data_IF_817105702280
#
_entry.id   IF_817105702280
#
_cell.length_a   1.000
_cell.length_b   1.000
_cell.length_c   1.000
_cell.angle_alpha   90.00
_cell.angle_beta   90.00
_cell.angle_gamma   90.00
#
_symmetry.space_group_name_H-M   'P 1'
#
loop_
_entity.id
_entity.type
_entity.pdbx_description
1 polymer ?
#
# COMPACT_ATOMS: atom_id res chain seq x y z
N UNK A 1 -12.55 -2.30 -43.13
CA UNK A 1 -12.46 -1.45 -42.12
C UNK A 1 -13.71 -1.08 -41.34
N UNK A 2 -13.45 -2.01 -40.18
CA UNK A 2 -14.60 -2.13 -39.34
C UNK A 2 -14.54 -1.05 -38.19
N UNK A 3 -15.67 -0.18 -38.06
CA UNK A 3 -15.34 0.47 -37.01
C UNK A 3 -15.82 0.39 -35.75
N UNK A 4 -15.78 -0.64 -35.56
CA UNK A 4 -15.63 -1.41 -33.89
C UNK A 4 -13.82 -1.75 -33.61
N UNK A 5 -13.15 -1.80 -33.59
CA UNK A 5 -11.75 -1.67 -33.04
C UNK A 5 -11.35 -0.64 -31.75
N UNK A 6 -11.96 0.43 -31.29
CA UNK A 6 -11.62 1.21 -30.13
C UNK A 6 -12.19 1.03 -29.06
N UNK A 7 -12.55 -0.39 -28.74
CA UNK A 7 -12.93 -0.70 -27.02
C UNK A 7 -12.41 -2.03 -26.44
N UNK A 8 -10.96 -2.38 -26.84
CA UNK A 8 -10.11 -3.16 -26.24
C UNK A 8 -9.24 -2.71 -25.51
N UNK A 9 -8.46 -1.98 -24.86
CA UNK A 9 -7.44 -1.37 -24.33
C UNK A 9 -7.32 -0.92 -22.96
N UNK A 10 -8.16 -1.38 -22.28
CA UNK A 10 -7.97 -0.35 -20.75
C UNK A 10 -7.90 -1.57 -18.99
N UNK A 11 -7.44 -2.36 -19.65
CA UNK A 11 -7.20 -3.35 -18.22
C UNK A 11 -5.27 -2.89 -18.37
N UNK A 12 -5.08 -1.77 -18.05
CA UNK A 12 -3.91 -1.61 -17.75
C UNK A 12 -3.29 -2.20 -16.71
N UNK A 13 -2.44 -3.24 -16.65
CA UNK A 13 -1.69 -3.71 -15.26
C UNK A 13 -1.63 -2.50 -14.18
N UNK A 14 -2.26 -2.44 -13.23
CA UNK A 14 -2.54 -1.61 -12.16
C UNK A 14 -0.83 -1.85 -11.75
N UNK A 15 0.03 -0.91 -12.09
CA UNK A 15 1.49 -0.89 -11.74
C UNK A 15 1.79 -0.69 -10.41
N UNK A 16 2.67 -1.50 -9.74
CA UNK A 16 2.12 -1.19 -8.13
C UNK A 16 3.57 -0.10 -7.78
N UNK A 17 3.34 0.39 -6.77
CA UNK A 17 4.66 1.51 -6.34
C UNK A 17 5.83 0.87 -6.20
N UNK A 18 5.83 0.08 -5.80
CA UNK A 18 7.19 -0.65 -5.46
C UNK A 18 6.83 -2.43 -5.69
N UNK A 19 8.16 -3.23 -6.03
CA UNK A 19 8.20 -4.28 -6.61
C UNK A 19 7.11 -5.35 -5.24
N UNK A 20 6.08 -5.74 -5.56
CA UNK A 20 5.53 -6.57 -4.51
C UNK A 20 6.69 -8.09 -3.84
N UNK A 21 7.80 -8.53 -4.96
CA UNK A 21 8.26 -9.35 -3.97
C UNK A 21 9.29 -8.64 -2.71
N UNK A 22 9.34 -7.89 -2.70
CA UNK A 22 10.08 -7.44 -1.30
C UNK A 22 9.29 -8.09 -0.53
N UNK A 23 8.01 -7.97 -0.44
CA UNK A 23 6.95 -8.13 0.74
C UNK A 23 7.11 -9.91 0.81
N UNK A 24 6.79 -10.67 -0.63
CA UNK A 24 7.61 -12.23 -0.40
C UNK A 24 8.42 -12.33 0.39
N UNK A 25 9.41 -12.01 0.31
CA UNK A 25 10.76 -11.83 0.72
C UNK A 25 10.91 -11.68 2.35
N UNK A 26 9.92 -11.37 2.72
CA UNK A 26 10.04 -10.72 4.37
C UNK A 26 10.07 -11.70 5.24
N UNK A 27 10.63 -12.37 6.12
CA UNK A 27 11.23 -13.35 7.22
C UNK A 27 10.26 -12.96 8.25
N UNK A 28 9.31 -13.22 8.91
CA UNK A 28 8.43 -13.50 10.16
C UNK A 28 9.05 -14.11 11.14
N UNK A 29 9.16 -14.81 11.14
CA UNK A 29 10.11 -16.08 11.97
C UNK A 29 10.75 -15.54 13.27
N UNK A 30 11.89 -14.09 12.91
CA UNK A 30 12.29 -13.28 14.12
C UNK A 30 11.12 -12.59 14.49
N UNK A 31 10.15 -12.37 14.05
CA UNK A 31 9.02 -11.17 14.70
C UNK A 31 9.41 -11.49 16.23
N UNK A 32 8.87 -10.45 17.29
CA UNK A 32 8.30 -11.21 18.45
C UNK A 32 6.75 -10.73 18.67
N UNK A 33 6.16 -10.42 17.50
CA UNK A 33 4.91 -10.23 17.69
C UNK A 33 3.59 -11.51 17.68
N UNK A 34 3.06 -12.01 18.38
CA UNK A 34 2.21 -12.98 18.35
C UNK A 34 0.78 -12.91 18.09
N UNK A 35 0.88 -13.60 16.86
CA UNK A 35 -0.46 -13.40 16.59
C UNK A 35 -1.42 -14.52 16.48
N UNK A 36 -2.97 -14.42 16.78
CA UNK A 36 -3.93 -14.94 17.13
C UNK A 36 -5.39 -14.80 17.11
N UNK A 37 -5.78 -15.32 15.40
CA UNK A 37 -5.30 -16.64 14.75
C UNK A 37 -3.82 -16.32 14.23
N UNK A 38 -2.93 -17.23 13.74
CA UNK A 38 -1.73 -17.23 13.21
C UNK A 38 -1.66 -16.47 11.97
N UNK A 39 -1.18 -15.26 11.17
CA UNK A 39 -1.65 -14.63 10.34
C UNK A 39 -0.23 -14.35 9.69
N UNK A 40 -0.27 -14.09 8.32
CA UNK A 40 1.31 -14.01 7.77
C UNK A 40 0.93 -12.83 6.20
N UNK A 41 2.17 -12.41 6.08
CA UNK A 41 2.03 -11.45 4.78
C UNK A 41 0.75 -12.37 3.29
N UNK A 42 1.48 -13.46 3.31
CA UNK A 42 0.90 -14.30 2.43
C UNK A 42 -0.80 -14.63 2.66
N UNK A 43 -0.95 -14.76 3.92
CA UNK A 43 -2.35 -15.21 4.61
C UNK A 43 -2.97 -14.15 5.79
N UNK A 44 -2.85 -12.89 4.85
CA UNK A 44 -3.29 -11.88 6.33
C UNK A 44 -4.85 -12.05 6.96
N UNK A 45 -5.80 -12.75 6.61
CA UNK A 45 -7.08 -12.89 7.31
C UNK A 45 -7.65 -13.17 5.86
N UNK A 46 -8.66 -14.13 6.38
CA UNK A 46 -9.99 -14.44 4.92
C UNK A 46 -10.35 -12.88 4.09
N UNK A 47 -9.95 -13.68 2.60
CA UNK A 47 -9.85 -12.10 1.90
C UNK A 47 -9.55 -10.96 2.06
N UNK A 48 -8.36 -11.46 2.61
CA UNK A 48 -7.65 -10.00 2.64
C UNK A 48 -5.95 -10.01 1.73
N UNK A 49 -5.98 -9.34 1.43
CA UNK A 49 -4.25 -9.28 0.34
C UNK A 49 -3.23 -7.81 0.88
N UNK A 50 -2.14 -8.60 1.45
CA UNK A 50 -1.13 -7.51 1.27
C UNK A 50 -0.60 -7.15 0.58
N UNK A 51 -0.62 -5.95 -0.38
CA UNK A 51 0.15 -5.79 -1.33
C UNK A 51 0.78 -3.84 -1.43
N UNK A 52 1.53 -3.41 -2.39
CA UNK A 52 2.14 -2.55 -2.42
C UNK A 52 0.92 -1.39 -3.06
N UNK A 53 0.63 -0.07 -2.41
CA UNK A 53 -0.21 0.88 -3.00
C UNK A 53 -0.40 1.05 -4.87
N UNK A 54 -1.15 0.89 -5.83
CA UNK A 54 -1.68 1.17 -6.95
C UNK A 54 -2.33 2.35 -7.21
N UNK A 55 -2.60 3.23 -8.36
CA UNK A 55 -3.17 3.77 -9.27
C UNK A 55 -4.72 3.54 -8.94
N UNK A 56 -4.90 2.47 -9.03
CA UNK A 56 -6.72 2.40 -9.04
C UNK A 56 -6.89 2.58 -7.48
N UNK A 57 -6.25 2.51 -6.41
CA UNK A 57 -6.25 2.47 -5.26
C UNK A 57 -7.47 3.84 -4.92
N UNK A 58 -7.07 4.57 -5.61
CA UNK A 58 -7.59 6.02 -5.56
C UNK A 58 -9.55 5.99 -5.28
N UNK A 59 -9.87 4.45 -6.46
CA UNK A 59 -11.50 4.35 -6.42
C UNK A 59 -11.73 3.55 -5.56
N UNK A 60 -10.23 2.61 -4.61
CA UNK A 60 -10.86 1.71 -3.64
C UNK A 60 -10.75 2.23 -2.52
N UNK A 61 -11.31 3.55 -2.08
CA UNK A 61 -11.18 4.16 -0.67
C UNK A 61 -9.47 4.80 0.27
N UNK A 62 -8.71 4.64 -0.64
CA UNK A 62 -6.98 4.91 -0.04
C UNK A 62 -7.65 6.25 0.66
N UNK A 63 -7.96 7.32 0.21
CA UNK A 63 -7.92 8.45 0.57
C UNK A 63 -9.02 8.96 1.87
N UNK A 64 -10.30 8.45 1.66
CA UNK A 64 -10.95 8.00 2.87
C UNK A 64 -10.59 6.97 4.25
N UNK A 65 -9.85 6.08 3.92
CA UNK A 65 -8.78 5.53 4.94
C UNK A 65 -8.02 6.39 5.77
N UNK A 66 -6.76 6.94 5.03
CA UNK A 66 -6.17 8.17 4.99
C UNK A 66 -7.05 8.94 5.98
N UNK A 67 -8.04 9.63 5.57
CA UNK A 67 -8.92 10.88 6.51
C UNK A 67 -9.40 10.03 8.32
N UNK A 68 -9.56 8.66 8.34
CA UNK A 68 -9.58 8.29 9.73
C UNK A 68 -8.11 8.72 10.81
N UNK A 69 -6.75 8.69 9.81
CA UNK A 69 -5.67 9.11 10.73
C UNK A 69 -5.41 10.59 10.76
N UNK A 70 -5.67 11.73 9.80
CA UNK A 70 -5.63 12.87 9.69
C UNK A 70 -6.56 13.75 8.61
N UNK A 71 -6.39 14.91 8.36
CA UNK A 71 -6.58 15.82 7.53
C UNK A 71 -6.04 15.51 6.18
N UNK A 72 -6.78 14.61 4.99
CA UNK A 72 -6.63 14.47 3.37
C UNK A 72 -6.34 15.82 2.98
N UNK A 73 -7.66 16.50 3.03
CA UNK A 73 -7.86 17.86 1.84
C UNK A 73 -7.99 17.50 0.81
N UNK A 74 -8.67 18.17 -0.14
CA UNK A 74 -8.88 18.20 -1.47
C UNK A 74 -7.88 17.44 -2.46
N UNK A 75 -7.53 16.01 -2.77
CA UNK A 75 -6.45 15.49 -3.36
C UNK A 75 -7.24 15.06 -4.61
N UNK A 76 -7.17 15.65 -6.42
CA UNK A 76 -8.02 15.02 -7.20
C UNK A 76 -7.15 13.74 -7.66
N UNK A 77 -7.81 12.64 -7.92
CA UNK A 77 -7.04 11.74 -8.80
C UNK A 77 -6.18 12.15 -9.95
N UNK A 78 -5.96 13.24 -10.46
CA UNK A 78 -4.63 13.65 -11.18
C UNK A 78 -3.18 13.96 -9.83
N UNK A 79 -4.02 14.49 -9.00
CA UNK A 79 -2.85 14.82 -7.83
C UNK A 79 -2.38 13.50 -7.25
N UNK A 80 -3.05 12.54 -6.81
CA UNK A 80 -2.83 11.68 -6.39
C UNK A 80 -2.09 11.03 -7.31
N UNK A 81 -2.25 10.33 -8.86
CA UNK A 81 -1.41 10.17 -9.75
C UNK A 81 0.07 10.36 -9.72
N UNK A 82 0.11 11.79 -10.22
CA UNK A 82 1.19 12.44 -9.80
C UNK A 82 2.26 12.43 -8.80
N UNK A 83 1.73 12.43 -7.51
CA UNK A 83 2.08 12.21 -6.18
C UNK A 83 2.59 10.68 -6.29
N UNK A 84 2.19 10.11 -6.29
CA UNK A 84 2.43 8.39 -6.96
C UNK A 84 3.38 7.85 -7.81
N UNK A 85 3.31 8.84 -9.07
CA UNK A 85 4.42 9.01 -9.93
C UNK A 85 6.16 9.15 -9.37
N UNK A 86 5.84 10.44 -8.71
CA UNK A 86 7.07 11.20 -8.15
C UNK A 86 7.23 10.11 -6.95
N UNK A 87 6.69 9.55 -6.21
CA UNK A 87 7.08 8.79 -4.92
C UNK A 87 7.78 7.53 -5.63
N UNK A 88 7.28 6.79 -6.65
CA UNK A 88 8.02 5.63 -8.04
C UNK A 88 9.30 5.93 -8.54
N UNK A 89 9.09 7.27 -8.75
CA UNK A 89 10.76 7.64 -9.67
C UNK A 89 11.51 7.14 -8.43
N UNK A 90 11.64 7.80 -7.25
CA UNK A 90 13.04 7.60 -6.08
C UNK A 90 12.32 6.06 -5.86
N UNK A 91 13.45 5.10 -6.46
CA UNK A 91 12.85 3.86 -6.27
C UNK A 91 14.33 3.47 -4.74
N UNK A 92 13.22 2.99 -4.20
CA UNK A 92 13.86 2.58 -2.72
C UNK A 92 13.09 3.63 -1.48
N UNK A 93 13.07 4.44 -1.79
CA UNK A 93 12.70 5.64 -1.12
C UNK A 93 10.73 5.27 -0.47
N UNK A 94 9.99 4.95 -0.94
CA UNK A 94 8.74 4.81 -0.48
C UNK A 94 8.00 3.53 -0.98
N UNK A 95 7.81 3.04 0.55
CA UNK A 95 6.82 1.81 0.58
C UNK A 95 5.71 1.70 1.36
N UNK A 96 4.76 2.16 0.22
CA UNK A 96 3.43 2.33 0.92
C UNK A 96 2.72 0.91 0.46
N UNK A 97 2.33 0.68 1.30
CA UNK A 97 1.97 -0.74 1.62
C UNK A 97 0.38 -0.88 2.12
N UNK A 98 -0.23 -1.86 1.24
CA UNK A 98 -2.02 -1.68 1.96
C UNK A 98 -2.26 -2.89 2.34
N UNK A 99 -3.74 -3.08 2.80
CA UNK A 99 -4.27 -3.88 2.82
C UNK A 99 -5.36 -3.85 2.34
N UNK A 100 -5.80 -4.81 1.04
CA UNK A 100 -6.95 -4.54 0.60
C UNK A 100 -7.95 -5.95 1.11
N UNK A 101 -9.29 -5.62 1.32
CA UNK A 101 -10.70 -6.69 1.62
C UNK A 101 -11.18 -7.03 -0.11
N UNK A 102 -10.89 -8.10 -0.37
CA UNK A 102 -11.11 -8.55 -1.82
C UNK A 102 -12.39 -8.91 -1.85
N UNK A 103 -13.46 -8.44 -0.97
CA UNK A 103 -14.96 -8.99 -1.01
C UNK A 103 -15.49 -8.01 -1.51
N UNK A 104 -15.22 -6.52 -0.46
CA UNK A 104 -15.54 -5.04 -0.84
C UNK A 104 -14.61 -3.96 -1.70
N UNK A 105 -13.95 -5.07 -2.09
CA UNK A 105 -13.05 -4.11 -2.99
C UNK A 105 -12.36 -2.95 -2.76
N UNK A 106 -12.45 -3.00 -1.32
CA UNK A 106 -11.86 -1.81 -0.41
C UNK A 106 -10.55 -1.76 0.16
N UNK A 107 -9.62 -0.73 0.49
CA UNK A 107 -8.03 -1.10 0.84
C UNK A 107 -8.67 -0.58 2.41
N UNK A 108 -8.36 -1.55 3.31
CA UNK A 108 -9.09 -1.25 4.73
C UNK A 108 -7.64 -0.99 5.79
N UNK A 109 -6.40 -0.86 5.26
CA UNK A 109 -5.24 -0.72 6.06
C UNK A 109 -4.00 -0.26 4.99
N UNK A 110 -3.24 0.57 5.82
CA UNK A 110 -2.19 1.31 5.33
C UNK A 110 -0.86 1.83 6.26
N UNK A 111 0.28 1.50 5.91
CA UNK A 111 1.08 2.01 6.76
C UNK A 111 2.52 2.59 5.69
N UNK A 112 3.26 3.04 5.82
CA UNK A 112 4.35 3.84 4.94
C UNK A 112 5.70 3.59 5.74
N UNK A 113 6.14 2.91 4.89
CA UNK A 113 8.21 2.86 5.55
C UNK A 113 8.35 4.14 4.47
N UNK A 114 9.20 5.34 5.01
CA UNK A 114 9.84 6.15 4.12
C UNK A 114 11.38 6.04 4.22
N UNK A 115 12.29 5.83 3.33
CA UNK A 115 13.90 5.76 3.58
C UNK A 115 14.69 6.72 3.16
N UNK A 116 15.45 7.29 4.08
CA UNK A 116 16.06 8.48 3.83
C UNK A 116 17.49 7.83 3.78
N UNK A 117 18.24 8.80 2.87
CA UNK A 117 20.02 8.71 2.74
C UNK A 117 20.12 9.43 3.45
N UNK A 118 21.36 8.69 4.43
CA UNK A 118 22.07 9.82 5.40
C UNK A 118 23.85 9.69 4.51
N UNK A 119 24.64 10.87 4.82
CA UNK A 119 26.21 11.35 4.82
C UNK A 119 26.87 10.25 6.09
N UNK A 120 25.83 10.36 7.26
CA UNK A 120 26.53 10.10 8.76
C UNK A 120 26.31 8.13 8.33
N UNK A 121 27.00 7.32 9.49
CA UNK A 121 26.48 5.81 9.55
C UNK A 121 27.30 5.55 8.25
N UNK A 122 28.52 5.81 7.43
CA UNK A 122 28.82 5.09 6.24
C UNK A 122 27.75 5.49 5.35
N UNK A 123 27.53 7.20 5.06
CA UNK A 123 26.18 6.55 3.82
C UNK A 123 24.87 5.84 4.06
N UNK A 124 24.74 5.84 5.46
CA UNK A 124 23.67 4.98 6.16
C UNK A 124 22.08 5.24 4.93
N UNK A 125 21.44 4.35 5.50
CA UNK A 125 20.07 4.69 5.28
C UNK A 125 19.45 4.73 6.79
N UNK A 126 18.09 5.61 7.11
CA UNK A 126 17.22 5.69 8.02
C UNK A 126 16.13 5.46 7.15
N UNK A 127 14.77 4.67 8.08
CA UNK A 127 13.81 4.22 7.48
C UNK A 127 12.74 4.78 8.59
N UNK A 128 11.91 5.42 8.04
CA UNK A 128 10.36 6.09 9.18
C UNK A 128 9.44 4.90 8.88
N UNK A 129 8.54 4.94 9.74
CA UNK A 129 7.57 4.06 9.89
C UNK A 129 6.51 5.61 9.95
N UNK A 130 5.71 5.61 8.84
CA UNK A 130 4.36 6.90 8.71
C UNK A 130 3.12 6.36 8.15
N UNK A 131 2.46 7.25 8.33
CA UNK A 131 0.65 6.76 8.27
C UNK A 131 0.06 6.02 8.20
N UNK A 132 0.35 4.84 9.73
CA UNK A 132 -0.18 3.98 10.16
C UNK A 132 -1.76 3.73 10.20
N UNK A 133 -2.34 3.31 9.42
CA UNK A 133 -3.80 3.41 9.44
C UNK A 133 -4.73 1.92 9.37
N UNK A 134 -5.46 1.41 10.63
CA UNK A 134 -6.77 0.83 10.02
C UNK A 134 -7.55 0.81 10.07
N UNK A 135 -8.99 0.90 9.12
CA UNK A 135 -10.09 1.21 8.89
C UNK A 135 -10.97 0.37 10.45
N UNK A 136 -11.84 1.87 10.76
CA UNK A 136 -12.41 1.43 12.04
C UNK A 136 -12.63 0.05 12.20
N UNK A 137 -13.62 -0.48 10.88
CA UNK A 137 -14.35 -1.69 10.56
C UNK A 137 -13.59 -2.91 10.89
N UNK A 138 -12.37 -2.78 10.85
CA UNK A 138 -11.41 -4.03 10.67
C UNK A 138 -10.37 -3.80 11.86
N UNK A 139 -10.28 -2.79 12.88
CA UNK A 139 -10.16 -3.22 14.25
C UNK A 139 -10.04 -4.08 15.11
N UNK A 140 -8.89 -4.37 15.85
CA UNK A 140 -9.38 -5.43 16.49
C UNK A 140 -8.68 -7.08 15.41
N UNK A 141 -8.88 -6.89 14.51
CA UNK A 141 -8.26 -8.11 13.38
C UNK A 141 -6.76 -7.84 13.38
N UNK A 142 -6.09 -7.24 14.74
CA UNK A 142 -4.45 -7.49 14.27
C UNK A 142 -3.54 -6.83 12.86
N UNK A 143 -4.22 -6.52 12.04
CA UNK A 143 -4.31 -6.11 11.10
C UNK A 143 -2.70 -4.77 11.50
N UNK A 144 -2.44 -4.09 12.71
CA UNK A 144 -1.69 -2.83 12.50
C UNK A 144 -0.78 -3.66 13.38
N UNK A 145 -0.18 -4.91 13.76
CA UNK A 145 0.83 -5.29 14.66
C UNK A 145 1.64 -5.53 13.11
#
# INVERSE_FOLDING_TARGET
MNPDDSANNHLEDDEFLYSAEILSKLDFKNSHVDFNPPISISNPGENLIVRPLCLSDYHKGYLELLSQLTRVGDVSEKTFRDTFNEMKFYKNRYFVTVIEDLLTNQVIGTATLAVEKKFIHSAGLRGRLEDVVINNDYRGKQLGK
#
